data_IF_336076325584
#
_entry.id   IF_336076325584
#
_cell.length_a   1.000
_cell.length_b   1.000
_cell.length_c   1.000
_cell.angle_alpha   90.00
_cell.angle_beta   90.00
_cell.angle_gamma   90.00
#
_symmetry.space_group_name_H-M   'P 1'
#
loop_
_entity.id
_entity.type
_entity.pdbx_description
1 polymer ?
#
# COMPACT_ATOMS: atom_id res chain seq x y z
N UNK A 1 2.52 -17.68 9.81
CA UNK A 1 3.64 -17.45 8.57
C UNK A 1 4.00 -15.63 9.80
N UNK A 2 5.21 -15.27 9.91
CA UNK A 2 5.97 -14.90 11.13
C UNK A 2 5.67 -13.24 10.25
N UNK A 3 5.41 -12.09 11.02
CA UNK A 3 5.51 -11.00 10.27
C UNK A 3 6.62 -10.25 11.34
N UNK A 4 7.89 -9.67 10.65
CA UNK A 4 8.90 -9.64 11.53
C UNK A 4 9.00 -7.95 11.47
N UNK A 5 9.14 -6.95 12.05
CA UNK A 5 9.30 -5.56 12.49
C UNK A 5 10.78 -5.56 12.87
N UNK A 6 11.47 -4.40 12.26
CA UNK A 6 12.51 -4.12 12.51
C UNK A 6 12.97 -2.89 13.13
N UNK A 7 12.81 -2.41 14.64
CA UNK A 7 13.22 -0.91 14.84
C UNK A 7 14.46 -0.88 15.53
N UNK A 8 15.12 0.02 14.73
CA UNK A 8 16.38 0.19 15.36
C UNK A 8 16.75 1.84 16.50
N UNK A 9 17.31 1.29 17.35
CA UNK A 9 17.58 2.48 18.45
C UNK A 9 19.17 3.23 18.89
N UNK A 10 18.92 4.28 19.38
CA UNK A 10 20.73 4.76 18.59
C UNK A 10 20.04 5.72 20.30
N UNK A 11 21.45 5.68 21.12
CA UNK A 11 21.63 6.20 22.66
C UNK A 11 23.08 7.54 22.78
N UNK A 12 22.16 8.71 22.63
CA UNK A 12 23.43 9.35 22.55
C UNK A 12 23.28 10.26 24.17
N UNK A 13 25.05 10.28 24.10
CA UNK A 13 25.36 11.04 24.99
C UNK A 13 24.87 12.24 25.80
N UNK A 14 24.69 13.08 26.75
CA UNK A 14 25.27 14.09 27.46
C UNK A 14 25.62 14.43 28.97
N UNK A 15 26.24 15.11 29.62
CA UNK A 15 26.63 15.31 30.86
C UNK A 15 25.65 14.78 31.81
N UNK A 16 24.12 15.31 31.88
CA UNK A 16 23.21 15.30 32.59
C UNK A 16 22.09 14.76 32.21
N UNK A 17 22.03 14.39 30.61
CA UNK A 17 20.60 13.71 30.45
C UNK A 17 21.43 12.74 28.80
N UNK A 18 20.68 11.42 28.69
CA UNK A 18 21.02 10.95 27.15
C UNK A 18 19.74 11.16 26.56
N UNK A 19 19.71 11.17 25.23
CA UNK A 19 18.89 11.21 23.99
C UNK A 19 18.97 9.76 23.76
N UNK A 20 17.58 9.16 23.86
CA UNK A 20 17.00 8.10 23.35
C UNK A 20 16.69 8.01 21.85
N UNK A 21 17.10 8.32 20.70
CA UNK A 21 16.75 8.52 19.18
C UNK A 21 16.23 7.03 18.37
N UNK A 22 14.70 6.55 18.55
CA UNK A 22 14.00 5.81 17.73
C UNK A 22 14.21 6.14 16.47
N UNK A 23 14.57 5.52 15.70
CA UNK A 23 14.70 5.36 14.04
C UNK A 23 14.06 4.09 13.30
N UNK A 24 12.78 4.26 13.10
CA UNK A 24 12.26 3.18 12.54
C UNK A 24 12.58 3.01 11.14
N UNK A 25 13.48 1.78 11.36
CA UNK A 25 14.41 1.49 9.88
C UNK A 25 13.47 1.00 8.57
N UNK A 26 12.06 0.86 8.85
CA UNK A 26 11.57 0.25 7.25
C UNK A 26 11.54 1.23 6.47
N UNK A 27 12.29 2.26 6.13
CA UNK A 27 12.39 3.48 5.22
C UNK A 27 13.73 3.80 4.26
N UNK A 28 14.88 2.42 4.96
CA UNK A 28 16.08 2.79 4.06
C UNK A 28 16.81 1.26 3.22
N UNK A 29 16.80 1.16 1.94
CA UNK A 29 17.49 0.75 1.14
C UNK A 29 19.03 1.28 1.65
N UNK A 30 19.90 0.33 1.72
CA UNK A 30 21.74 0.47 2.35
C UNK A 30 21.98 1.50 1.87
N UNK A 31 22.79 2.71 1.80
CA UNK A 31 24.22 2.82 2.12
C UNK A 31 25.14 3.51 2.99
N UNK A 32 26.78 2.67 2.98
CA UNK A 32 27.22 3.32 4.39
C UNK A 32 27.48 4.53 3.99
N UNK A 33 27.89 5.59 5.30
CA UNK A 33 28.36 6.52 5.32
C UNK A 33 30.18 6.46 5.33
N UNK A 34 30.68 7.83 4.45
CA UNK A 34 32.19 7.93 5.02
C UNK A 34 32.22 9.35 5.88
N UNK A 35 32.48 8.92 7.08
CA UNK A 35 32.87 9.87 7.61
C UNK A 35 32.89 11.22 8.05
N UNK A 36 32.36 11.55 9.43
CA UNK A 36 33.07 12.77 10.15
C UNK A 36 31.73 14.03 10.48
N UNK A 37 30.84 14.24 10.91
CA UNK A 37 30.47 14.87 11.68
C UNK A 37 28.65 14.60 12.00
N UNK A 38 28.42 13.54 13.16
CA UNK A 38 27.69 13.22 13.78
C UNK A 38 26.06 14.18 14.23
N UNK A 39 26.12 15.23 13.85
CA UNK A 39 25.60 16.00 14.40
C UNK A 39 24.55 17.21 12.84
N UNK A 40 25.59 17.43 11.51
CA UNK A 40 25.43 17.94 10.45
C UNK A 40 24.69 17.01 9.64
N UNK A 41 24.43 15.95 9.63
CA UNK A 41 23.49 14.92 8.59
C UNK A 41 22.52 14.46 8.63
N UNK A 42 21.90 15.23 9.93
CA UNK A 42 20.40 15.03 10.22
C UNK A 42 19.26 16.48 9.42
N UNK A 43 19.89 17.11 9.16
CA UNK A 43 19.31 18.20 8.67
C UNK A 43 19.45 18.98 6.88
N UNK A 44 19.80 17.76 5.83
CA UNK A 44 20.07 18.16 4.64
C UNK A 44 19.70 17.35 3.68
N UNK A 45 18.35 17.17 3.51
CA UNK A 45 17.57 17.00 2.11
C UNK A 45 16.25 16.89 2.33
N UNK A 46 15.69 17.53 1.69
CA UNK A 46 14.13 17.71 1.41
C UNK A 46 13.96 16.08 0.67
N UNK A 47 12.63 15.53 1.08
CA UNK A 47 11.74 14.91 1.10
C UNK A 47 11.60 12.94 1.87
N UNK A 48 11.42 13.02 3.09
CA UNK A 48 11.12 12.42 3.45
C UNK A 48 10.08 12.36 4.34
N UNK A 49 9.15 11.46 4.38
CA UNK A 49 7.70 10.82 5.02
C UNK A 49 8.36 11.03 6.69
N UNK A 50 8.33 11.82 7.23
CA UNK A 50 8.20 11.89 8.57
C UNK A 50 7.45 10.64 9.23
N UNK A 51 8.41 9.56 9.20
CA UNK A 51 8.31 8.37 10.37
C UNK A 51 8.90 9.96 11.61
N UNK A 52 8.28 9.95 12.18
CA UNK A 52 8.56 10.90 13.81
C UNK A 52 9.35 10.19 14.21
N UNK A 53 10.87 10.92 14.05
CA UNK A 53 12.10 10.24 14.65
C UNK A 53 11.74 11.05 16.48
N UNK A 54 11.19 10.02 16.71
CA UNK A 54 10.91 10.11 18.20
C UNK A 54 11.81 10.08 19.25
N UNK A 55 12.47 11.45 19.70
CA UNK A 55 13.57 11.58 20.96
C UNK A 55 12.63 11.15 21.82
N UNK A 56 13.20 10.32 23.02
CA UNK A 56 12.92 10.48 23.80
C UNK A 56 14.31 10.76 25.13
N UNK A 57 14.02 12.32 25.12
CA UNK A 57 15.52 12.42 26.61
C UNK A 57 14.93 11.43 27.73
N UNK A 58 16.03 11.16 28.75
CA UNK A 58 15.73 10.51 29.81
C UNK A 58 16.64 10.94 30.41
N UNK A 59 16.82 11.31 31.92
CA UNK A 59 17.63 11.95 32.95
C UNK A 59 18.14 10.69 33.80
N UNK A 60 19.13 10.64 34.68
CA UNK A 60 20.06 9.81 35.16
C UNK A 60 18.92 10.38 36.34
N UNK A 61 18.27 9.20 37.25
CA UNK A 61 17.57 9.37 38.58
C UNK A 61 16.19 10.18 38.39
N UNK A 62 16.18 9.96 37.16
CA UNK A 62 14.34 10.35 37.37
C UNK A 62 13.92 9.39 36.29
N UNK A 63 12.45 8.97 36.84
CA UNK A 63 11.53 7.72 36.10
C UNK A 63 11.13 8.45 34.58
N UNK A 64 11.53 7.51 33.67
CA UNK A 64 11.02 8.04 32.72
C UNK A 64 9.81 7.77 31.96
N UNK A 65 9.40 8.58 30.88
CA UNK A 65 8.04 8.38 30.61
C UNK A 65 8.24 6.81 29.66
N UNK A 66 6.55 5.88 29.84
CA UNK A 66 7.23 4.89 29.36
C UNK A 66 7.11 5.08 27.62
N UNK A 67 8.12 4.54 26.92
CA UNK A 67 8.65 3.86 25.62
C UNK A 67 7.49 2.97 25.11
N UNK A 68 6.49 3.30 24.28
CA UNK A 68 5.45 1.91 23.51
C UNK A 68 5.70 2.16 22.61
N UNK A 69 6.51 0.93 21.52
CA UNK A 69 6.23 0.57 20.23
C UNK A 69 4.78 0.49 19.85
N UNK A 70 4.16 0.71 18.67
CA UNK A 70 3.42 0.43 17.66
C UNK A 70 3.52 -1.21 17.10
N UNK A 71 2.14 -1.15 16.94
CA UNK A 71 2.43 -2.76 16.28
C UNK A 71 0.65 -3.00 15.82
N UNK A 72 0.46 -2.96 14.71
CA UNK A 72 -1.09 -2.96 14.48
C UNK A 72 -1.56 -4.61 14.21
N UNK A 73 -0.50 -5.43 14.27
CA UNK A 73 -1.22 -7.06 14.62
C UNK A 73 -1.32 -7.19 16.17
N UNK A 74 -2.26 -8.34 16.28
CA UNK A 74 -2.72 -8.92 17.62
C UNK A 74 -1.95 -9.81 18.12
N UNK A 75 -1.80 -10.07 19.50
CA UNK A 75 -1.24 -11.06 20.06
C UNK A 75 0.37 -11.46 19.65
N UNK A 76 1.53 -9.79 19.72
CA UNK A 76 2.37 -10.14 19.19
C UNK A 76 3.40 -10.70 20.73
N UNK A 77 4.22 -11.39 20.70
CA UNK A 77 5.13 -11.42 21.22
C UNK A 77 6.53 -10.73 20.93
N UNK A 78 6.89 -10.04 21.91
CA UNK A 78 8.06 -8.64 21.84
C UNK A 78 9.34 -9.06 22.53
N UNK A 79 10.60 -8.79 21.62
CA UNK A 79 11.89 -9.22 22.05
C UNK A 79 12.70 -7.82 21.73
N UNK A 80 14.02 -7.85 22.73
CA UNK A 80 14.80 -6.63 22.46
C UNK A 80 16.18 -7.31 22.42
N UNK A 81 17.32 -6.97 21.36
CA UNK A 81 18.47 -7.40 21.69
C UNK A 81 19.18 -6.02 20.97
N UNK A 82 20.36 -5.77 22.12
CA UNK A 82 20.73 -6.35 22.97
C UNK A 82 19.94 -6.33 24.31
N UNK A 83 20.06 -7.40 25.36
CA UNK A 83 19.59 -6.59 26.74
C UNK A 83 19.77 -5.35 27.13
N UNK A 84 18.52 -4.84 27.21
CA UNK A 84 18.69 -3.64 28.14
C UNK A 84 19.33 -3.23 29.40
N UNK A 85 20.10 -2.34 30.05
CA UNK A 85 20.45 -2.61 30.85
C UNK A 85 19.67 -2.30 32.52
N UNK A 86 20.14 -2.56 33.29
CA UNK A 86 19.59 -3.35 34.34
C UNK A 86 18.19 -2.49 34.92
N UNK A 87 18.68 -0.90 35.02
CA UNK A 87 17.20 -0.15 35.58
C UNK A 87 16.55 0.29 34.49
N UNK A 88 16.66 -0.45 33.06
CA UNK A 88 15.36 -0.31 32.25
C UNK A 88 14.71 -1.63 32.59
N UNK A 89 13.29 -2.06 31.92
CA UNK A 89 12.87 -2.77 31.26
C UNK A 89 12.10 -2.92 30.19
N UNK A 90 12.24 -4.33 29.57
CA UNK A 90 11.09 -4.58 28.32
C UNK A 90 9.57 -5.22 28.38
N UNK A 91 8.60 -4.71 28.68
CA UNK A 91 7.64 -5.25 28.70
C UNK A 91 7.53 -6.58 26.80
N UNK A 92 7.94 -7.98 27.11
CA UNK A 92 7.69 -8.53 26.35
C UNK A 92 5.93 -9.41 25.67
N UNK A 93 5.01 -8.92 26.04
CA UNK A 93 3.79 -8.55 26.08
C UNK A 93 3.00 -7.69 25.51
N UNK A 94 4.07 -6.49 24.85
CA UNK A 94 3.45 -4.95 24.38
C UNK A 94 4.20 -4.10 24.34
N UNK A 95 5.67 -4.49 24.02
CA UNK A 95 6.53 -3.26 23.40
C UNK A 95 7.02 -2.57 24.56
N UNK A 96 6.54 -2.32 25.39
CA UNK A 96 6.85 -0.88 26.53
C UNK A 96 8.35 -1.26 27.29
N UNK A 97 8.97 -0.26 27.02
CA UNK A 97 10.20 -0.40 27.81
C UNK A 97 9.65 0.85 28.79
N UNK A 98 10.03 0.24 30.44
CA UNK A 98 10.20 1.36 32.04
C UNK A 98 11.23 1.19 32.44
N UNK A 99 11.52 2.36 33.04
CA UNK A 99 12.41 1.96 34.28
C UNK A 99 12.73 3.56 34.29
N UNK A 100 14.36 3.29 35.64
CA UNK A 100 14.83 4.98 36.16
C UNK A 100 16.10 4.65 36.02
N UNK A 101 16.78 5.50 34.86
CA UNK A 101 18.16 5.29 34.69
C UNK A 101 19.12 5.51 36.03
N UNK A 102 20.18 4.74 36.28
CA UNK A 102 20.48 5.08 37.28
C UNK A 102 22.13 5.05 36.62
N UNK A 103 22.62 5.02 35.99
CA UNK A 103 23.42 5.33 35.40
C UNK A 103 23.63 6.04 33.70
N UNK A 104 25.25 6.54 33.56
CA UNK A 104 24.95 6.67 31.77
C UNK A 104 25.24 5.41 30.75
N UNK A 105 24.74 5.35 30.32
CA UNK A 105 24.78 3.87 29.05
C UNK A 105 25.68 4.29 27.57
N UNK A 106 26.48 3.52 27.69
CA UNK A 106 27.29 3.28 26.62
C UNK A 106 26.16 3.63 25.03
N UNK A 107 26.83 4.55 24.41
CA UNK A 107 26.18 4.18 22.69
C UNK A 107 25.80 2.80 22.56
N UNK A 108 24.53 2.42 22.34
CA UNK A 108 24.26 0.97 21.73
C UNK A 108 22.86 0.69 20.94
N UNK A 109 23.13 0.03 20.13
CA UNK A 109 22.29 0.01 18.78
C UNK A 109 20.98 -1.44 19.38
N UNK A 110 20.20 -1.31 19.81
CA UNK A 110 18.70 -1.86 20.16
C UNK A 110 18.31 -2.21 18.81
N UNK A 111 17.70 -3.59 18.85
CA UNK A 111 16.89 -4.01 17.48
C UNK A 111 15.34 -4.78 18.45
N UNK A 112 14.58 -4.15 17.67
CA UNK A 112 12.95 -4.73 18.58
C UNK A 112 12.67 -5.50 17.60
N UNK A 113 11.70 -6.30 18.03
CA UNK A 113 10.78 -7.59 17.13
C UNK A 113 10.04 -7.73 17.62
N UNK A 114 8.71 -7.60 17.09
CA UNK A 114 7.41 -7.90 17.32
C UNK A 114 6.77 -9.31 16.60
N UNK A 115 6.24 -10.16 17.67
CA UNK A 115 6.57 -11.64 16.80
C UNK A 115 4.57 -12.09 16.82
N UNK A 116 3.94 -12.23 15.97
CA UNK A 116 2.86 -11.94 15.90
C UNK A 116 2.20 -13.37 15.16
N UNK A 117 1.91 -14.20 15.70
CA UNK A 117 0.89 -15.68 15.27
C UNK A 117 -0.33 -15.35 14.15
N UNK A 118 -0.87 -14.21 14.08
CA UNK A 118 -1.77 -14.07 13.66
C UNK A 118 -1.69 -13.06 12.76
N UNK A 119 -2.42 -13.13 11.65
CA UNK A 119 -2.71 -11.78 10.60
C UNK A 119 -3.53 -10.10 11.55
N UNK A 120 -2.96 -9.52 11.23
CA UNK A 120 -3.46 -8.32 11.74
C UNK A 120 -5.33 -8.28 11.47
N UNK A 121 -5.28 -8.45 12.81
CA UNK A 121 -7.00 -8.45 12.57
C UNK A 121 -8.10 -7.56 12.58
N UNK A 122 -7.27 -6.54 12.22
CA UNK A 122 -8.31 -5.36 11.05
C UNK A 122 -7.53 -5.01 10.42
N UNK A 123 -7.71 -5.12 9.00
CA UNK A 123 -7.49 -5.02 7.70
C UNK A 123 -6.95 -3.36 7.91
N UNK A 124 -5.75 -3.10 7.34
CA UNK A 124 -5.83 -1.40 7.01
C UNK A 124 -6.92 -0.83 6.40
N UNK A 125 -7.10 0.13 7.17
CA UNK A 125 -8.60 0.80 7.06
C UNK A 125 -8.89 1.60 5.52
N UNK A 126 -9.50 0.38 4.77
CA UNK A 126 -9.72 1.25 3.46
C UNK A 126 -10.49 2.23 3.31
N UNK A 127 -10.37 3.23 2.28
CA UNK A 127 -11.21 4.30 2.08
C UNK A 127 -12.52 3.82 1.34
N UNK A 128 -12.14 3.01 0.63
CA UNK A 128 -13.28 2.60 -0.64
C UNK A 128 -13.01 0.91 -0.33
N UNK A 129 -14.01 0.07 0.15
CA UNK A 129 -14.05 -1.03 -0.24
C UNK A 129 -15.61 -2.05 -0.80
N UNK A 130 -15.04 -2.11 -2.13
CA UNK A 130 -15.85 -2.69 -2.93
C UNK A 130 -15.60 -4.25 -2.47
N UNK A 131 -16.85 -5.43 -1.81
CA UNK A 131 -16.93 -6.75 -1.82
C UNK A 131 -18.02 -7.18 -3.17
N UNK A 132 -17.95 -7.46 -3.88
CA UNK A 132 -19.17 -8.80 -4.78
C UNK A 132 -20.02 -9.38 -3.76
N UNK A 133 -19.16 -10.12 -2.67
CA UNK A 133 -19.84 -11.02 -1.78
C UNK A 133 -21.24 -10.32 -0.60
N UNK A 134 -20.81 -9.03 -0.66
CA UNK A 134 -21.58 -8.20 0.08
C UNK A 134 -22.67 -7.10 -0.66
N UNK A 135 -22.63 -7.13 -1.66
CA UNK A 135 -23.16 -6.65 -2.37
C UNK A 135 -25.16 -7.85 -2.98
N UNK A 136 -25.74 -7.58 -2.36
CA UNK A 136 -26.77 -8.28 -2.22
C UNK A 136 -28.14 -7.98 -2.57
N UNK A 137 -28.19 -6.56 -3.02
CA UNK A 137 -30.16 -5.85 -2.74
C UNK A 137 -30.12 -6.13 -4.50
N UNK A 138 -29.28 -6.59 -5.51
CA UNK A 138 -29.12 -6.32 -6.99
C UNK A 138 -29.70 -4.81 -7.74
N UNK A 139 -29.23 -3.56 -7.07
CA UNK A 139 -29.99 -2.45 -7.61
C UNK A 139 -28.92 -2.11 -8.56
N UNK A 140 -28.02 -2.34 -9.16
CA UNK A 140 -27.13 -2.33 -10.49
C UNK A 140 -25.87 -0.81 -9.88
N UNK A 141 -25.80 -1.12 -8.45
CA UNK A 141 -25.05 -0.71 -7.53
C UNK A 141 -23.98 -1.63 -7.39
N UNK A 142 -22.48 -1.67 -7.51
CA UNK A 142 -21.69 -1.95 -6.63
C UNK A 142 -21.13 -1.28 -5.66
N UNK A 143 -21.41 -1.57 -4.43
CA UNK A 143 -21.95 -0.43 -3.25
C UNK A 143 -20.33 -0.65 -2.27
N UNK A 144 -20.02 0.45 -1.68
CA UNK A 144 -18.84 0.91 -1.10
C UNK A 144 -19.62 0.08 0.33
N UNK A 145 -18.75 -0.88 0.69
CA UNK A 145 -19.28 -0.96 2.82
C UNK A 145 -18.52 -0.01 3.52
N UNK A 146 -18.13 1.32 3.42
CA UNK A 146 -17.94 2.07 4.40
C UNK A 146 -18.22 3.35 4.30
N UNK A 147 -19.87 2.89 3.41
CA UNK A 147 -21.30 3.91 3.40
C UNK A 147 -21.01 5.57 2.44
N UNK A 148 -19.71 5.50 1.41
CA UNK A 148 -19.11 6.12 0.34
C UNK A 148 -20.17 6.28 -0.66
N UNK A 149 -21.53 6.22 -0.24
CA UNK A 149 -22.47 6.20 -1.51
C UNK A 149 -22.36 7.02 -2.76
N UNK A 150 -21.90 8.48 -2.98
CA UNK A 150 -21.23 8.90 -4.41
C UNK A 150 -20.23 8.08 -4.85
N UNK A 151 -19.93 7.00 -4.54
CA UNK A 151 -18.33 6.35 -5.11
C UNK A 151 -18.88 5.22 -5.33
N UNK A 152 -20.82 4.98 -5.08
CA UNK A 152 -20.92 3.30 -6.04
C UNK A 152 -20.53 3.29 -7.23
N UNK A 153 -19.85 1.83 -7.60
CA UNK A 153 -19.64 1.55 -8.83
C UNK A 153 -21.18 1.01 -9.68
N UNK A 154 -21.48 1.89 -10.64
CA UNK A 154 -22.50 1.71 -11.79
C UNK A 154 -22.10 0.12 -12.56
N UNK A 155 -22.77 -0.64 -12.52
CA UNK A 155 -22.64 -1.95 -12.85
C UNK A 155 -23.83 -2.22 -13.92
N UNK A 156 -23.25 -2.99 -15.35
CA UNK A 156 -23.84 -3.19 -16.29
C UNK A 156 -23.58 -4.30 -16.95
N UNK A 157 -25.04 -5.38 -17.17
CA UNK A 157 -24.45 -6.69 -18.17
C UNK A 157 -23.51 -7.76 -16.93
N UNK A 158 -23.25 -7.45 -15.93
CA UNK A 158 -22.19 -8.36 -14.79
C UNK A 158 -23.35 -9.39 -14.01
N UNK A 159 -22.92 -10.86 -14.68
CA UNK A 159 -23.42 -11.59 -14.03
C UNK A 159 -22.80 -11.88 -12.46
N UNK A 160 -23.08 -11.80 -11.02
CA UNK A 160 -23.06 -11.79 -9.77
C UNK A 160 -22.94 -13.37 -9.24
N UNK A 161 -21.82 -14.13 -9.51
CA UNK A 161 -21.45 -15.33 -9.43
C UNK A 161 -20.55 -16.27 -8.28
N UNK A 162 -20.68 -17.30 -7.71
CA UNK A 162 -20.55 -17.74 -6.23
C UNK A 162 -19.41 -17.94 -6.47
N UNK A 163 -18.41 -17.98 -6.06
CA UNK A 163 -16.98 -17.90 -5.33
C UNK A 163 -16.73 -19.69 -4.35
N UNK A 164 -15.67 -20.38 -4.96
CA UNK A 164 -15.65 -21.67 -3.74
C UNK A 164 -14.09 -21.71 -3.54
N UNK A 165 -13.50 -21.96 -2.79
CA UNK A 165 -11.97 -21.89 -2.67
C UNK A 165 -10.81 -20.53 -2.11
N UNK A 166 -12.04 -19.86 -1.76
CA UNK A 166 -11.47 -19.24 -1.13
C UNK A 166 -12.31 -18.24 0.14
N UNK A 167 -11.61 -17.95 1.49
CA UNK A 167 -12.46 -17.49 2.43
C UNK A 167 -12.71 -15.82 2.76
N UNK A 168 -12.04 -15.26 1.88
CA UNK A 168 -12.35 -14.10 2.28
C UNK A 168 -13.51 -13.30 1.44
N UNK A 169 -13.65 -13.58 0.30
CA UNK A 169 -15.15 -13.41 -0.20
C UNK A 169 -15.86 -14.27 -0.75
N UNK A 170 -17.17 -14.18 -0.89
CA UNK A 170 -18.12 -15.35 -1.73
C UNK A 170 -18.31 -15.36 -2.60
N UNK A 171 -18.51 -14.13 -3.72
CA UNK A 171 -18.74 -13.34 -4.99
C UNK A 171 -17.51 -12.85 -5.72
N UNK A 172 -18.45 -12.99 -7.22
CA UNK A 172 -17.62 -12.43 -8.02
C UNK A 172 -18.03 -11.41 -9.01
N UNK A 173 -17.81 -10.43 -9.79
CA UNK A 173 -18.73 -10.19 -11.33
C UNK A 173 -18.10 -10.95 -12.30
N UNK A 174 -19.10 -11.59 -13.18
CA UNK A 174 -18.14 -11.98 -14.41
C UNK A 174 -18.40 -10.83 -15.65
N UNK A 175 -17.02 -11.02 -16.06
CA UNK A 175 -16.91 -9.79 -17.42
C UNK A 175 -16.81 -11.36 -18.60
N UNK A 176 -17.99 -11.71 -19.27
CA UNK A 176 -17.58 -12.41 -20.11
C UNK A 176 -17.70 -11.60 -21.62
N UNK A 177 -18.23 -10.46 -21.87
CA UNK A 177 -18.73 -9.96 -23.07
C UNK A 177 -17.93 -8.46 -23.15
N UNK A 178 -18.43 -7.88 -24.58
CA UNK A 178 -17.73 -6.19 -24.66
C UNK A 178 -18.53 -5.66 -24.30
N UNK A 179 -19.62 -5.90 -23.41
CA UNK A 179 -21.03 -4.98 -23.19
C UNK A 179 -20.85 -4.83 -22.06
N UNK A 180 -20.07 -5.27 -20.90
CA UNK A 180 -20.04 -5.82 -19.70
C UNK A 180 -19.20 -4.29 -19.33
N UNK A 181 -19.70 -3.85 -18.10
CA UNK A 181 -18.98 -2.17 -17.74
C UNK A 181 -19.43 -2.35 -15.63
N UNK A 182 -17.91 -2.18 -15.68
CA UNK A 182 -18.02 -1.17 -13.93
C UNK A 182 -17.54 0.12 -14.17
N UNK A 183 -18.35 0.71 -14.00
CA UNK A 183 -18.04 2.25 -13.84
C UNK A 183 -18.24 3.18 -12.79
N UNK A 184 -16.77 3.67 -11.90
CA UNK A 184 -17.14 4.37 -11.12
C UNK A 184 -16.83 6.31 -10.88
N UNK A 185 -17.43 7.01 -10.62
CA UNK A 185 -17.54 8.61 -10.54
C UNK A 185 -16.21 9.09 -10.74
N UNK A 186 -16.10 10.48 -11.31
CA UNK A 186 -14.98 11.13 -10.93
C UNK A 186 -14.69 11.72 -10.37
N UNK A 187 -15.16 11.79 -9.07
CA UNK A 187 -14.74 12.66 -7.97
C UNK A 187 -13.80 12.55 -6.92
N UNK A 188 -12.99 11.42 -7.07
CA UNK A 188 -11.49 11.24 -6.09
C UNK A 188 -10.97 12.33 -5.25
N UNK A 189 -10.63 13.59 -6.47
CA UNK A 189 -10.66 15.27 -6.10
C UNK A 189 -11.45 16.04 -5.36
N UNK A 190 -12.37 15.45 -5.15
CA UNK A 190 -13.34 16.46 -4.11
C UNK A 190 -14.02 16.05 -3.20
N UNK A 191 -13.10 14.97 -2.57
CA UNK A 191 -13.15 14.44 -1.40
C UNK A 191 -12.03 15.21 -0.97
N UNK A 192 -12.71 15.69 0.64
CA UNK A 192 -11.79 16.67 1.56
C UNK A 192 -10.40 16.01 1.76
N UNK A 193 -10.01 17.15 1.42
CA UNK A 193 -8.29 16.31 1.90
C UNK A 193 -7.61 16.16 0.76
N UNK A 194 -8.44 15.87 -0.44
CA UNK A 194 -7.94 15.18 -2.21
C UNK A 194 -7.07 13.89 -1.94
N UNK A 195 -7.78 13.26 -2.00
CA UNK A 195 -7.40 11.81 -1.85
C UNK A 195 -6.48 11.57 -2.67
N UNK A 196 -6.07 11.75 -4.00
CA UNK A 196 -5.48 11.76 -5.07
C UNK A 196 -3.79 12.65 -4.51
N UNK A 197 -3.61 13.50 -3.80
CA UNK A 197 -2.32 14.35 -3.80
C UNK A 197 -2.02 12.97 -2.52
N UNK A 198 -2.21 11.85 -2.04
CA UNK A 198 -1.47 11.15 -1.12
C UNK A 198 -1.51 10.03 -1.24
N UNK A 199 -0.47 9.28 -0.98
CA UNK A 199 0.24 7.83 -1.13
C UNK A 199 -0.72 7.01 -1.30
N UNK A 200 -1.09 6.42 -1.89
CA UNK A 200 -2.56 4.88 -2.03
C UNK A 200 -1.78 3.65 -2.04
N UNK A 201 -2.32 2.63 -1.82
CA UNK A 201 -2.36 1.26 -2.15
C UNK A 201 -4.01 0.76 -2.93
N UNK A 202 -4.04 -0.07 -4.00
CA UNK A 202 -5.08 -0.23 -4.70
C UNK A 202 -4.69 -1.95 -4.91
N UNK A 203 -5.49 -2.54 -4.06
CA UNK A 203 -6.11 -4.29 -4.40
C UNK A 203 -7.09 -4.17 -5.53
N UNK A 204 -6.71 -5.63 -6.28
CA UNK A 204 -7.96 -6.37 -6.72
C UNK A 204 -7.69 -7.61 -6.60
N UNK A 205 -8.93 -8.89 -6.27
CA UNK A 205 -8.82 -10.35 -6.13
C UNK A 205 -9.45 -10.26 -8.14
N UNK A 206 -8.95 -10.91 -8.85
CA UNK A 206 -9.23 -11.22 -10.07
C UNK A 206 -8.86 -12.79 -10.26
N UNK A 207 -9.91 -13.32 -11.15
CA UNK A 207 -9.70 -14.92 -12.25
C UNK A 207 -9.73 -14.42 -13.23
N UNK A 208 -8.59 -14.21 -14.56
CA UNK A 208 -8.52 -14.32 -15.63
C UNK A 208 -9.15 -15.76 -16.28
N UNK A 209 -10.27 -15.40 -17.22
CA UNK A 209 -10.81 -16.28 -18.22
C UNK A 209 -9.52 -16.51 -19.15
N UNK A 210 -8.99 -15.56 -19.90
CA UNK A 210 -7.96 -15.29 -20.82
C UNK A 210 -7.04 -14.55 -20.64
N UNK A 211 -6.02 -14.47 -21.69
CA UNK A 211 -5.10 -13.77 -21.42
C UNK A 211 -4.88 -12.93 -22.63
N UNK A 212 -5.96 -13.04 -23.83
CA UNK A 212 -5.49 -12.51 -25.12
C UNK A 212 -5.70 -11.14 -25.13
N UNK A 213 -4.92 -9.99 -25.80
CA UNK A 213 -5.25 -8.82 -26.38
C UNK A 213 -4.93 -8.06 -24.91
N UNK A 214 -5.08 -6.88 -25.07
CA UNK A 214 -4.84 -5.98 -23.62
C UNK A 214 -6.15 -5.67 -23.21
N UNK A 215 -6.40 -5.87 -21.63
CA UNK A 215 -7.61 -5.97 -21.45
C UNK A 215 -7.59 -4.80 -19.89
N UNK A 216 -8.36 -4.31 -19.82
CA UNK A 216 -8.37 -3.62 -18.25
C UNK A 216 -9.15 -3.87 -17.13
N UNK A 217 -8.33 -4.77 -16.14
CA UNK A 217 -8.23 -4.47 -14.61
C UNK A 217 -9.01 -3.20 -13.93
N UNK A 218 -8.28 -2.10 -13.78
CA UNK A 218 -9.12 -0.68 -13.49
C UNK A 218 -7.98 0.33 -14.14
N UNK A 219 -8.81 1.35 -14.12
CA UNK A 219 -8.22 2.58 -14.64
C UNK A 219 -8.83 3.64 -14.20
N UNK A 220 -7.68 4.69 -13.90
CA UNK A 220 -7.94 6.07 -12.70
C UNK A 220 -7.40 7.20 -13.62
N UNK A 221 -8.34 7.84 -13.72
CA UNK A 221 -7.48 9.17 -14.28
C UNK A 221 -7.96 9.40 -16.15
N UNK A 222 -6.97 9.71 -16.74
CA UNK A 222 -7.22 9.84 -18.40
C UNK A 222 -5.48 10.10 -19.18
N UNK A 223 -5.73 10.60 -20.53
CA UNK A 223 -4.79 11.05 -20.84
C UNK A 223 -3.22 11.99 -20.42
N UNK A 224 -3.64 12.79 -19.69
CA UNK A 224 -3.01 13.97 -19.11
C UNK A 224 -2.02 13.19 -17.73
N UNK A 225 -2.42 12.48 -16.95
CA UNK A 225 -2.55 12.10 -15.76
C UNK A 225 -3.29 10.98 -15.07
N UNK A 226 -2.99 9.84 -14.27
CA UNK A 226 -3.66 8.90 -13.82
C UNK A 226 -2.91 7.87 -14.05
N UNK A 227 -3.74 6.60 -13.63
CA UNK A 227 -2.80 5.26 -13.39
C UNK A 227 -3.49 4.13 -13.95
N UNK A 228 -3.04 2.82 -14.14
CA UNK A 228 -3.98 1.82 -14.39
C UNK A 228 -3.42 0.23 -13.86
N UNK A 229 -4.31 -0.67 -14.15
CA UNK A 229 -3.93 -1.82 -13.96
C UNK A 229 -4.02 -3.01 -15.12
N UNK A 230 -3.34 -3.40 -15.69
CA UNK A 230 -3.53 -3.61 -17.43
C UNK A 230 -3.19 -5.13 -17.83
N UNK A 231 -4.07 -5.99 -18.35
CA UNK A 231 -3.58 -7.53 -18.62
C UNK A 231 -2.77 -7.01 -20.22
N UNK A 232 -1.68 -6.79 -20.46
CA UNK A 232 -0.99 -6.98 -21.90
C UNK A 232 -0.58 -8.10 -22.28
N UNK A 233 -1.63 -9.00 -22.59
CA UNK A 233 -1.43 -10.83 -22.83
C UNK A 233 -1.31 -11.41 -21.72
N UNK A 234 -0.18 -11.72 -21.49
CA UNK A 234 0.32 -12.79 -19.94
C UNK A 234 0.78 -11.70 -19.13
N UNK A 235 1.03 -10.69 -19.19
CA UNK A 235 1.73 -9.28 -18.30
C UNK A 235 0.84 -8.70 -17.83
N UNK A 236 0.84 -8.89 -16.63
CA UNK A 236 0.08 -7.66 -15.59
C UNK A 236 1.29 -6.42 -15.45
N UNK A 237 0.39 -5.39 -15.80
CA UNK A 237 1.24 -4.34 -16.04
C UNK A 237 0.52 -3.12 -15.21
N UNK A 238 1.09 -2.46 -14.42
CA UNK A 238 0.90 -1.16 -14.02
C UNK A 238 1.71 -0.34 -14.40
N UNK A 239 0.66 0.65 -14.68
CA UNK A 239 1.15 2.05 -15.29
C UNK A 239 0.90 3.26 -14.33
N UNK A 240 1.49 4.52 -14.66
CA UNK A 240 1.37 5.44 -13.83
C UNK A 240 1.61 6.50 -15.13
N UNK A 241 1.02 7.87 -14.79
CA UNK A 241 1.44 9.11 -15.59
C UNK A 241 1.15 10.34 -14.11
N UNK A 242 2.28 10.69 -14.15
CA UNK A 242 2.61 11.79 -13.07
C UNK A 242 1.78 13.38 -13.92
N UNK A 243 1.04 14.17 -13.27
CA UNK A 243 0.98 15.76 -13.96
C UNK A 243 2.51 16.18 -14.32
N UNK A 244 2.66 17.15 -15.14
CA UNK A 244 3.34 18.20 -15.32
C UNK A 244 4.20 17.94 -16.62
N UNK A 245 5.07 19.03 -16.68
CA UNK A 245 5.96 19.50 -17.81
C UNK A 245 6.87 18.01 -17.92
N UNK A 246 7.36 17.20 -17.33
CA UNK A 246 8.14 16.00 -17.38
C UNK A 246 7.00 14.51 -17.83
N UNK A 247 6.44 14.63 -17.62
CA UNK A 247 5.31 13.70 -17.44
C UNK A 247 6.03 12.14 -17.38
N UNK A 248 6.49 12.00 -16.03
CA UNK A 248 6.84 10.38 -15.88
C UNK A 248 6.04 9.78 -15.34
N UNK A 249 6.63 8.48 -15.90
CA UNK A 249 5.94 7.19 -16.22
C UNK A 249 6.74 5.91 -15.27
N UNK A 250 5.59 5.19 -14.68
CA UNK A 250 6.10 4.16 -14.03
C UNK A 250 5.45 3.22 -15.22
N UNK A 251 6.41 2.15 -15.30
CA UNK A 251 5.55 0.55 -16.26
C UNK A 251 6.83 -0.49 -15.66
N UNK A 252 5.67 -1.25 -14.58
CA UNK A 252 5.93 -2.16 -13.75
C UNK A 252 5.52 -3.39 -14.34
N UNK A 253 5.91 -4.43 -14.39
CA UNK A 253 5.11 -5.79 -14.87
C UNK A 253 5.18 -7.10 -14.39
N UNK A 254 4.93 -7.80 -14.18
CA UNK A 254 5.28 -9.27 -14.16
C UNK A 254 4.56 -10.28 -15.16
N UNK A 255 4.96 -11.57 -15.34
CA UNK A 255 3.91 -12.27 -15.77
C UNK A 255 3.22 -13.35 -15.26
N UNK A 256 1.97 -13.19 -16.05
CA UNK A 256 1.05 -14.62 -15.14
C UNK A 256 0.48 -15.29 -16.00
N UNK A 257 0.06 -16.60 -15.32
CA UNK A 257 0.07 -17.69 -16.21
C UNK A 257 -1.59 -17.71 -16.00
N UNK A 258 -2.41 -18.71 -16.78
CA UNK A 258 -3.83 -19.01 -17.07
C UNK A 258 -3.98 -20.03 -15.99
N UNK A 259 -4.72 -19.95 -14.99
CA UNK A 259 -5.09 -20.87 -14.56
C UNK A 259 -6.66 -21.02 -13.77
N UNK A 260 -6.88 -21.64 -13.03
CA UNK A 260 -8.25 -21.67 -12.00
C UNK A 260 -8.53 -21.06 -11.13
N UNK A 261 -7.41 -20.45 -10.56
CA UNK A 261 -7.73 -19.79 -9.30
C UNK A 261 -7.86 -17.91 -9.41
N UNK A 262 -8.34 -17.44 -8.13
CA UNK A 262 -8.32 -16.39 -8.21
C UNK A 262 -6.59 -15.61 -7.57
N UNK A 263 -6.27 -14.44 -8.19
CA UNK A 263 -4.99 -14.40 -7.83
C UNK A 263 -5.50 -12.45 -7.29
N UNK A 264 -4.20 -12.36 -6.56
CA UNK A 264 -4.45 -11.28 -5.41
C UNK A 264 -3.23 -10.34 -6.22
N UNK A 265 -3.70 -8.90 -6.63
CA UNK A 265 -2.48 -8.01 -7.06
C UNK A 265 -3.03 -6.59 -6.40
N UNK A 266 -1.66 -5.85 -5.45
CA UNK A 266 -1.44 -5.06 -4.89
C UNK A 266 -0.66 -3.90 -5.78
N UNK A 267 -1.04 -2.82 -5.80
CA UNK A 267 -0.25 -1.27 -6.66
C UNK A 267 -0.18 -1.10 -5.25
N UNK A 268 1.41 -0.27 -4.84
CA UNK A 268 1.92 0.33 -3.92
C UNK A 268 2.01 1.70 -4.47
N UNK A 269 1.48 2.83 -4.78
CA UNK A 269 2.15 3.72 -4.95
C UNK A 269 2.40 4.73 -4.04
N UNK A 270 4.19 4.83 -3.33
CA UNK A 270 4.43 5.76 -2.22
C UNK A 270 5.15 6.97 -2.62
N UNK A 271 3.95 7.60 -2.32
CA UNK A 271 4.46 9.43 -3.06
C UNK A 271 5.80 9.76 -2.04
N UNK A 272 6.19 9.54 -0.63
CA UNK A 272 6.79 10.38 0.03
C UNK A 272 8.33 9.61 -0.50
N UNK A 273 8.57 8.31 -0.86
CA UNK A 273 9.73 7.74 -1.07
C UNK A 273 9.65 7.84 -3.25
N UNK A 274 8.55 8.40 -3.54
CA UNK A 274 8.35 8.34 -5.02
C UNK A 274 8.53 7.02 -5.74
N UNK A 275 8.50 5.94 -5.18
CA UNK A 275 7.92 4.78 -5.31
C UNK A 275 6.77 4.10 -5.97
N UNK A 276 6.71 3.13 -6.70
CA UNK A 276 5.44 2.40 -7.32
C UNK A 276 5.96 0.98 -7.24
N UNK A 277 5.08 -0.06 -6.46
CA UNK A 277 5.31 -0.95 -6.19
C UNK A 277 4.02 -2.56 -7.10
N UNK A 278 4.33 -3.82 -7.78
CA UNK A 278 3.53 -4.06 -7.96
C UNK A 278 3.56 -5.64 -7.16
N UNK A 279 2.74 -6.13 -6.33
CA UNK A 279 2.69 -7.20 -6.25
C UNK A 279 1.60 -7.90 -6.63
N UNK A 280 1.94 -9.43 -6.63
CA UNK A 280 1.34 -10.46 -7.05
C UNK A 280 1.45 -11.57 -5.80
N UNK A 281 0.23 -12.41 -5.88
CA UNK A 281 -0.52 -13.46 -4.71
C UNK A 281 0.61 -12.87 -3.81
N UNK A 282 0.80 -11.73 -2.80
CA UNK A 282 1.19 -10.83 -1.70
C UNK A 282 3.12 -10.90 -1.80
N UNK A 283 3.79 -11.68 -2.75
CA UNK A 283 4.99 -11.44 -3.31
C UNK A 283 5.38 -10.22 -3.82
N UNK A 284 6.48 -9.07 -3.32
CA UNK A 284 6.77 -8.38 -4.32
C UNK A 284 7.43 -8.68 -6.02
N UNK A 285 6.95 -8.19 -7.02
CA UNK A 285 7.25 -8.62 -8.27
C UNK A 285 8.45 -7.58 -9.05
N UNK A 286 7.66 -6.77 -8.72
CA UNK A 286 8.47 -5.45 -9.36
C UNK A 286 8.08 -4.12 -8.77
N UNK A 287 9.24 -2.67 -9.15
CA UNK A 287 8.86 -1.77 -8.45
C UNK A 287 10.22 -0.97 -9.20
N UNK A 288 9.84 0.17 -9.08
CA UNK A 288 10.33 1.24 -10.14
C UNK A 288 10.09 2.45 -9.23
N UNK A 289 11.02 3.86 -9.55
CA UNK A 289 10.90 5.24 -8.73
C UNK A 289 10.54 5.88 -10.09
N UNK A 290 9.63 7.18 -9.46
CA UNK A 290 8.60 7.89 -10.43
C UNK A 290 9.31 9.34 -9.89
N UNK A 291 8.67 10.82 -9.95
CA UNK A 291 8.89 12.00 -9.83
C UNK A 291 8.14 13.10 -11.02
N UNK A 292 7.88 13.85 -9.80
CA UNK A 292 6.72 15.49 -10.79
C UNK A 292 5.39 14.95 -9.73
N UNK A 293 4.68 15.87 -9.94
CA UNK A 293 3.52 16.33 -9.05
C UNK A 293 2.26 15.56 -9.40
N UNK A 294 2.25 15.21 -7.92
CA UNK A 294 1.10 13.39 -7.91
C UNK A 294 0.01 13.99 -7.60
N UNK A 295 -0.69 13.56 -8.98
CA UNK A 295 -2.28 13.23 -8.62
C UNK A 295 -2.32 12.16 -9.51
N UNK A 296 -3.27 11.04 -8.84
CA UNK A 296 -3.45 9.60 -9.15
C UNK A 296 -4.86 9.50 -10.09
N UNK A 297 -5.71 10.61 -9.44
CA UNK A 297 -7.18 10.47 -9.38
C UNK A 297 -7.78 10.95 -11.10
N UNK A 298 -7.00 11.68 -11.69
CA UNK A 298 -7.38 12.16 -12.56
C UNK A 298 -8.52 13.48 -12.79
N UNK A 299 -9.50 13.72 -13.77
CA UNK A 299 -10.99 14.20 -14.06
C UNK A 299 -11.83 13.76 -14.87
N UNK A 300 -11.73 12.00 -14.99
CA UNK A 300 -12.01 11.14 -15.68
C UNK A 300 -12.77 10.15 -14.76
N UNK A 301 -13.77 9.10 -15.40
CA UNK A 301 -14.39 8.66 -15.01
C UNK A 301 -13.43 7.08 -14.83
N UNK A 302 -13.22 6.32 -13.68
CA UNK A 302 -12.56 5.42 -13.56
C UNK A 302 -13.50 4.40 -14.04
N UNK A 303 -12.94 2.94 -14.27
CA UNK A 303 -13.07 1.63 -14.90
C UNK A 303 -13.09 0.86 -14.08
N UNK A 304 -13.48 0.01 -13.89
CA UNK A 304 -13.30 -1.63 -13.52
C UNK A 304 -13.73 -2.53 -14.20
N UNK A 305 -12.55 -3.57 -14.42
CA UNK A 305 -12.43 -4.60 -15.72
C UNK A 305 -13.21 -4.42 -17.02
N UNK A 306 -13.10 -2.85 -17.04
CA UNK A 306 -12.98 -2.27 -18.76
C UNK A 306 -12.28 -1.07 -18.64
N UNK A 307 -12.76 -0.32 -20.09
CA UNK A 307 -12.13 1.11 -20.40
C UNK A 307 -13.68 1.80 -20.32
N UNK A 308 -13.43 3.47 -20.10
CA UNK A 308 -14.71 3.99 -19.71
C UNK A 308 -14.69 5.35 -20.26
N UNK A 309 -13.47 5.75 -20.25
CA UNK A 309 -13.05 6.90 -21.17
C UNK A 309 -11.42 6.79 -21.95
N UNK A 310 -10.36 7.24 -21.19
CA UNK A 310 -9.10 6.98 -21.65
C UNK A 310 -8.43 6.15 -20.96
N UNK A 311 -8.01 4.78 -20.84
CA UNK A 311 -6.59 4.19 -19.29
C UNK A 311 -5.92 4.86 -19.04
N UNK A 312 -6.05 5.42 -17.81
CA UNK A 312 -5.31 5.69 -16.68
C UNK A 312 -3.69 5.80 -17.04
N UNK A 313 -2.90 6.86 -17.42
CA UNK A 313 -1.19 6.44 -17.35
C UNK A 313 -1.48 6.78 -19.03
N UNK A 314 -1.64 6.28 -20.13
CA UNK A 314 -1.56 6.21 -21.06
C UNK A 314 -1.62 7.52 -22.23
N UNK A 315 -0.84 7.95 -22.71
CA UNK A 315 -0.99 9.04 -23.79
C UNK A 315 -2.18 8.84 -25.05
N UNK A 316 -2.67 9.61 -25.77
CA UNK A 316 -3.87 9.63 -27.06
C UNK A 316 -3.27 8.61 -28.01
N UNK A 317 -1.88 8.71 -28.26
CA UNK A 317 -1.34 7.65 -28.86
C UNK A 317 -1.27 5.99 -28.73
N UNK A 318 -0.95 6.14 -27.14
CA UNK A 318 -1.01 5.06 -27.17
C UNK A 318 -1.97 3.90 -26.58
N UNK A 319 -3.22 4.83 -26.38
CA UNK A 319 -4.85 4.59 -26.46
C UNK A 319 -4.99 3.85 -27.75
N UNK A 320 -4.67 4.48 -29.19
CA UNK A 320 -5.24 4.10 -30.62
C UNK A 320 -4.02 2.36 -30.38
N UNK A 321 -2.96 2.64 -29.54
CA UNK A 321 -2.51 1.77 -30.35
C UNK A 321 -2.48 0.22 -29.41
N UNK A 322 -3.02 0.44 -28.11
CA UNK A 322 -3.13 -0.59 -27.03
C UNK A 322 -4.69 -0.82 -26.53
N UNK A 323 -5.23 -0.16 -26.84
CA UNK A 323 -6.74 -0.07 -26.05
C UNK A 323 -7.66 0.35 -27.72
N UNK A 324 -7.22 0.30 -28.45
CA UNK A 324 -8.08 -0.12 -29.74
C UNK A 324 -9.02 -1.04 -29.66
N UNK A 325 -10.65 -0.89 -29.41
CA UNK A 325 -11.08 -2.09 -29.69
C UNK A 325 -11.85 -2.68 -28.22
N UNK A 326 -11.67 -3.83 -28.55
CA UNK A 326 -12.01 -4.29 -26.82
C UNK A 326 -11.15 -4.89 -25.83
N UNK A 327 -11.48 -3.99 -25.08
CA UNK A 327 -10.56 -3.77 -23.89
C UNK A 327 -11.26 -4.73 -22.42
N UNK A 328 -12.60 -4.55 -22.51
CA UNK A 328 -12.86 -5.57 -21.08
C UNK A 328 -12.02 -6.60 -20.77
N UNK A 329 -12.29 -6.96 -19.26
CA UNK A 329 -11.57 -8.06 -19.07
C UNK A 329 -12.39 -9.21 -19.37
N UNK A 330 -11.29 -10.48 -18.86
CA UNK A 330 -12.41 -11.83 -19.37
C UNK A 330 -11.82 -12.57 -18.51
N UNK A 331 -13.02 -13.06 -17.79
CA UNK A 331 -12.90 -13.28 -16.07
C UNK A 331 -13.60 -12.95 -14.79
N UNK A 332 -12.96 -13.25 -13.77
CA UNK A 332 -14.29 -12.86 -12.48
C UNK A 332 -12.98 -11.98 -11.64
N UNK A 333 -14.19 -10.62 -11.31
CA UNK A 333 -13.34 -10.20 -10.11
C UNK A 333 -14.50 -9.55 -8.78
N UNK A 334 -13.75 -9.58 -7.90
CA UNK A 334 -14.31 -10.39 -6.55
C UNK A 334 -14.26 -9.04 -5.80
N UNK A 335 -12.51 -8.41 -5.67
CA UNK A 335 -13.08 -7.33 -4.67
C UNK A 335 -11.92 -6.33 -5.05
N UNK A 336 -12.44 -5.09 -5.05
CA UNK A 336 -11.49 -3.49 -5.48
C UNK A 336 -11.42 -3.21 -3.99
N UNK A 337 -10.28 -2.59 -3.61
CA UNK A 337 -10.06 -1.99 -2.08
C UNK A 337 -9.08 -0.81 -2.70
N UNK A 338 -9.21 0.67 -2.21
CA UNK A 338 -8.43 1.45 -2.49
C UNK A 338 -7.62 1.76 -0.62
N UNK A 339 -6.66 2.21 -0.14
CA UNK A 339 -6.39 2.33 0.77
C UNK A 339 -5.61 3.62 0.70
N UNK A 340 -5.59 4.41 1.59
CA UNK A 340 -5.14 5.74 1.48
C UNK A 340 -3.62 5.54 2.30
N UNK A 341 -2.59 4.69 2.05
CA UNK A 341 -1.92 4.71 2.73
C UNK A 341 -0.94 3.57 1.79
N UNK A 342 0.59 3.87 1.76
CA UNK A 342 1.71 3.13 1.11
C UNK A 342 2.01 2.20 1.83
N UNK A 343 1.45 0.60 1.49
CA UNK A 343 1.32 -0.73 1.96
C UNK A 343 2.63 -1.29 2.39
N UNK A 344 3.01 -1.46 3.56
CA UNK A 344 4.54 -2.60 3.64
C UNK A 344 4.19 -3.83 2.81
N UNK A 345 5.68 -4.63 2.78
CA UNK A 345 5.31 -6.02 2.37
C UNK A 345 4.84 -7.08 3.15
N UNK A 346 4.75 -6.72 4.61
CA UNK A 346 3.81 -7.29 5.57
C UNK A 346 2.34 -7.45 5.50
N UNK A 347 2.36 -6.11 5.66
CA UNK A 347 0.51 -5.97 5.13
C UNK A 347 0.20 -6.62 4.29
N UNK A 348 0.37 -6.09 2.91
CA UNK A 348 0.09 -6.72 1.25
C UNK A 348 0.12 -8.25 1.60
N UNK A 349 1.16 -8.93 2.21
CA UNK A 349 0.91 -10.41 2.65
C UNK A 349 -0.18 -11.09 2.91
N UNK A 350 -0.30 -9.88 4.24
CA UNK A 350 -1.71 -10.39 5.17
C UNK A 350 -3.15 -10.20 4.07
N UNK A 351 -3.01 -9.91 2.95
CA UNK A 351 -4.46 -10.09 2.32
C UNK A 351 -4.41 -11.63 1.33
N UNK A 352 -3.04 -12.41 1.37
CA UNK A 352 -3.04 -13.56 0.86
C UNK A 352 -3.53 -14.87 1.75
#
# INVERSE_FOLDING_TARGET
>A
MFSKRIISMLVVLSFISQALVVVDTDSYSSVVVEDSSILEELYGENGARSGTVENYTLYKDVEMNPITFDYDGVDADWEIYPDLPASLSFNSENGTITGTPDELFDFTNYTIYANASSIPTTPPDSILYYNVGDDDDGDEYWEDLRGNEDYDIIISNLDRVEVTGITDFTHAYRFDSSSDTAVMGDNFQDWSGDLTDDSISIEIWFKPSALSGNKVLWEIGGSSDGNSLVLMGNELTYRLKTSGDNNAYVDISTTISLDSEFHNAVVVLDEDAEMAYLYYDGELEASASFSGDFDWGGNNKAGIGGENDNVGGYTNSEQTEHFGGDTTFRGDIAVHRILEDALDSSEVAAFV
#
